data_IF_141688255010
#
_entry.id   IF_141688255010
#
_cell.length_a   1.000
_cell.length_b   1.000
_cell.length_c   1.000
_cell.angle_alpha   90.00
_cell.angle_beta   90.00
_cell.angle_gamma   90.00
#
_symmetry.space_group_name_H-M   'P 1'
#
loop_
_entity.id
_entity.type
_entity.pdbx_description
1 polymer ?
#
# COMPACT_ATOMS: atom_id res chain seq x y z
N UNK A 1 1.31 -1.43 21.09
CA UNK A 1 0.72 0.02 21.19
C UNK A 1 -0.46 -0.18 22.15
N UNK A 2 -0.88 0.13 23.24
CA UNK A 2 -2.19 0.15 24.24
C UNK A 2 -2.70 0.59 23.37
N UNK A 3 -4.25 0.24 23.35
CA UNK A 3 -5.82 0.54 23.21
C UNK A 3 -5.81 2.46 22.83
N UNK A 4 -5.44 2.74 23.92
CA UNK A 4 -5.48 4.24 24.12
C UNK A 4 -4.49 4.90 23.28
N UNK A 5 -2.89 4.53 23.05
CA UNK A 5 -2.36 4.81 22.13
C UNK A 5 -3.10 5.13 20.74
N UNK A 6 -3.37 3.79 20.17
CA UNK A 6 -4.19 3.55 18.48
C UNK A 6 -5.05 4.42 18.62
N UNK A 7 -5.99 4.57 19.79
CA UNK A 7 -7.22 5.30 19.70
C UNK A 7 -7.19 6.54 19.50
N UNK A 8 -5.67 7.47 20.04
CA UNK A 8 -4.66 8.66 19.47
C UNK A 8 -4.16 8.87 18.13
N UNK A 9 -3.91 8.10 17.77
CA UNK A 9 -3.56 7.90 16.67
C UNK A 9 -4.35 7.70 15.42
N UNK A 10 -5.79 6.90 15.80
CA UNK A 10 -6.79 6.98 14.77
C UNK A 10 -7.51 8.70 14.83
N UNK A 11 -7.58 9.00 16.10
CA UNK A 11 -8.00 10.56 16.31
C UNK A 11 -7.31 11.49 14.99
N UNK A 12 -5.88 11.46 14.89
CA UNK A 12 -4.87 12.20 14.17
C UNK A 12 -5.07 11.84 12.73
N UNK A 13 -5.32 10.93 12.66
CA UNK A 13 -5.08 10.25 11.14
C UNK A 13 -5.62 8.87 11.07
N UNK A 14 -7.07 9.48 10.56
CA UNK A 14 -7.97 7.84 10.23
C UNK A 14 -7.64 5.99 10.06
N UNK A 15 -6.53 6.78 9.07
CA UNK A 15 -5.23 5.39 8.25
C UNK A 15 -4.96 4.83 8.98
N UNK A 16 -4.92 5.08 10.71
CA UNK A 16 -4.54 4.47 11.79
C UNK A 16 -5.70 3.11 11.83
N UNK A 17 -6.93 3.42 11.95
CA UNK A 17 -8.09 2.75 11.81
C UNK A 17 -8.21 1.80 10.93
N UNK A 18 -8.10 1.59 9.50
CA UNK A 18 -7.81 1.04 8.62
C UNK A 18 -7.02 -0.08 8.25
N UNK A 19 -7.31 -1.56 8.57
CA UNK A 19 -6.50 -2.76 8.67
C UNK A 19 -6.16 -2.61 7.54
N UNK A 20 -5.13 -3.23 6.50
CA UNK A 20 -4.50 -3.63 5.50
C UNK A 20 -4.23 -4.93 5.38
N UNK A 21 -3.53 -5.59 6.52
CA UNK A 21 -3.47 -7.04 6.65
C UNK A 21 -4.21 -7.41 8.28
N UNK A 22 -5.13 -8.44 8.01
CA UNK A 22 -5.69 -8.76 9.19
C UNK A 22 -4.91 -9.66 9.81
N UNK A 23 -3.94 -10.34 9.00
CA UNK A 23 -3.17 -11.47 9.96
C UNK A 23 -1.90 -11.01 10.64
N UNK A 24 -1.88 -9.98 10.25
CA UNK A 24 -0.46 -8.43 11.15
C UNK A 24 -1.00 -8.22 11.88
N UNK A 25 -2.08 -7.86 11.75
CA UNK A 25 -2.77 -6.31 12.05
C UNK A 25 -2.18 -5.16 11.64
N UNK A 26 -1.85 -4.73 10.49
CA UNK A 26 -1.11 -3.67 9.80
C UNK A 26 -2.35 -2.79 9.28
N UNK A 27 -2.07 -1.65 9.49
CA UNK A 27 -3.25 -0.60 9.40
C UNK A 27 -2.56 0.41 7.78
N UNK A 28 -3.41 1.01 7.47
CA UNK A 28 -2.78 2.24 6.28
C UNK A 28 -1.93 3.03 6.52
N UNK A 29 -1.97 3.51 7.78
CA UNK A 29 -0.61 4.70 8.28
C UNK A 29 0.54 3.45 7.98
N UNK A 30 0.62 2.58 8.52
CA UNK A 30 1.79 2.05 8.91
C UNK A 30 2.38 1.45 7.04
N UNK A 31 1.57 1.15 6.56
CA UNK A 31 2.09 0.67 4.78
C UNK A 31 2.62 2.43 4.33
N UNK A 32 1.72 3.22 4.34
CA UNK A 32 1.79 4.53 4.14
C UNK A 32 3.96 4.64 4.67
N UNK A 33 4.57 4.46 6.25
CA UNK A 33 5.30 4.60 6.77
C UNK A 33 6.18 4.11 6.33
N UNK A 34 5.81 2.61 5.95
CA UNK A 34 6.90 1.54 5.14
C UNK A 34 7.13 1.88 4.00
N UNK A 35 6.62 2.58 2.88
CA UNK A 35 7.11 3.84 1.85
C UNK A 35 7.59 4.73 1.54
N UNK A 36 7.01 5.68 2.67
CA UNK A 36 8.12 7.08 2.93
C UNK A 36 9.11 6.28 3.82
N UNK A 37 10.32 5.55 3.51
CA UNK A 37 11.11 5.25 4.18
C UNK A 37 12.50 6.07 3.67
N UNK A 38 13.55 6.80 4.11
CA UNK A 38 14.87 7.47 3.41
C UNK A 38 15.54 7.06 2.15
N UNK A 39 15.26 5.84 2.10
CA UNK A 39 15.91 4.99 0.87
C UNK A 39 14.67 5.24 -0.22
N UNK A 40 13.52 5.84 -0.14
CA UNK A 40 12.56 5.96 -0.77
C UNK A 40 12.46 4.54 -1.70
N UNK A 41 12.15 3.71 -1.12
CA UNK A 41 12.14 2.46 -1.48
C UNK A 41 10.86 1.91 -1.57
N UNK A 42 9.72 2.04 -2.71
CA UNK A 42 8.64 1.76 -3.06
C UNK A 42 8.64 0.48 -3.80
N UNK A 43 8.26 -0.71 -2.82
CA UNK A 43 8.15 -2.29 -3.24
C UNK A 43 7.61 -3.23 -2.27
N UNK A 44 6.54 -3.56 -2.98
CA UNK A 44 5.91 -4.87 -2.07
C UNK A 44 6.83 -5.37 -0.77
N UNK A 45 8.22 -5.92 -1.09
CA UNK A 45 9.15 -6.14 -0.35
C UNK A 45 9.68 -5.14 0.55
N UNK A 46 9.50 -3.65 0.57
CA UNK A 46 9.81 -2.70 2.00
C UNK A 46 8.24 -2.51 3.04
N UNK A 47 7.68 -3.28 2.40
CA UNK A 47 6.60 -3.24 2.65
C UNK A 47 6.14 -4.55 3.77
N UNK A 48 6.59 -5.63 3.16
CA UNK A 48 6.53 -6.94 3.64
C UNK A 48 7.95 -6.66 4.75
N UNK A 49 9.34 -6.12 4.83
CA UNK A 49 10.59 -6.31 5.54
C UNK A 49 10.13 -5.43 6.66
N UNK A 50 9.51 -4.34 6.55
CA UNK A 50 8.89 -3.28 7.34
C UNK A 50 7.80 -3.42 8.50
N UNK A 51 6.38 -3.39 7.69
CA UNK A 51 5.70 -4.02 9.12
C UNK A 51 4.94 -4.82 9.02
N UNK A 52 5.67 -6.27 8.21
CA UNK A 52 5.11 -7.80 7.92
C UNK A 52 3.61 -8.28 6.89
N UNK A 53 3.54 -6.71 6.65
CA UNK A 53 1.91 -7.09 5.58
C UNK A 53 2.64 -7.99 4.87
N UNK A 54 1.78 -9.11 4.58
CA UNK A 54 2.17 -10.39 3.52
C UNK A 54 2.38 -12.02 4.13
N UNK A 55 3.01 -11.50 5.48
CA UNK A 55 3.46 -12.55 6.38
C UNK A 55 3.26 -13.93 6.93
N UNK A 56 1.29 -13.31 7.14
CA UNK A 56 0.70 -14.00 8.14
C UNK A 56 0.05 -15.09 7.11
N UNK A 57 -0.98 -16.20 8.04
CA UNK A 57 -1.74 -17.18 7.45
C UNK A 57 -1.78 -17.16 5.76
N UNK A 58 -2.30 -16.32 5.69
CA UNK A 58 -3.17 -15.83 3.93
C UNK A 58 -1.52 -15.35 2.94
N UNK A 59 -0.39 -15.32 4.00
CA UNK A 59 0.80 -15.34 2.56
C UNK A 59 0.68 -14.04 1.64
N UNK A 60 -0.18 -12.70 1.98
CA UNK A 60 -0.29 -12.16 1.21
C UNK A 60 -1.52 -11.76 0.07
N UNK A 61 -2.30 -13.04 0.20
CA UNK A 61 -3.36 -13.41 -0.59
C UNK A 61 -4.94 -12.07 -0.90
N UNK A 62 -4.70 -11.62 0.39
CA UNK A 62 -5.77 -10.09 0.14
C UNK A 62 -5.40 -9.02 1.40
N UNK A 63 -4.40 -8.72 1.21
CA UNK A 63 -3.75 -7.46 1.43
C UNK A 63 -3.10 -6.99 -0.01
N UNK A 64 -2.58 -8.20 -0.54
CA UNK A 64 -1.48 -7.07 -1.96
C UNK A 64 -2.15 -6.42 -2.63
N UNK A 65 -3.19 -6.80 -2.66
CA UNK A 65 -3.97 -6.05 -4.30
C UNK A 65 -4.53 -4.39 -3.45
N UNK A 66 -4.52 -4.47 -1.70
CA UNK A 66 -4.81 -3.10 -1.26
C UNK A 66 -3.40 -2.18 -1.38
N UNK A 67 -2.17 -3.00 -0.68
CA UNK A 67 -1.23 -2.27 -0.83
C UNK A 67 -0.73 -1.51 -2.03
N UNK A 68 -1.43 -2.32 -3.38
CA UNK A 68 -0.66 -2.01 -4.51
C UNK A 68 -2.01 -0.83 -5.19
N UNK A 69 -2.99 -0.49 -4.34
CA UNK A 69 -3.90 0.67 -4.42
C UNK A 69 -3.37 1.58 -3.53
N UNK A 70 -2.59 1.23 -2.64
CA UNK A 70 -2.12 2.88 -1.58
C UNK A 70 -1.07 3.00 -2.14
N UNK A 71 0.03 2.30 -3.24
CA UNK A 71 1.16 2.95 -3.89
C UNK A 71 0.46 3.80 -5.09
N UNK A 72 -0.50 3.31 -6.07
CA UNK A 72 -1.27 4.27 -6.91
C UNK A 72 -1.82 5.33 -6.62
N UNK A 73 -2.81 5.64 -5.53
CA UNK A 73 -3.30 6.40 -4.62
C UNK A 73 -2.69 7.21 -3.88
N UNK A 74 -1.41 7.61 -3.35
CA UNK A 74 -0.85 7.55 -1.79
C UNK A 74 0.68 8.20 -2.84
N UNK A 75 1.48 7.70 -4.10
CA UNK A 75 1.97 8.14 -4.44
C UNK A 75 2.34 7.99 -6.17
N UNK A 76 1.25 8.15 -6.50
CA UNK A 76 0.63 8.54 -7.68
C UNK A 76 1.65 7.47 -9.00
N UNK A 77 2.02 6.20 -8.30
CA UNK A 77 2.74 5.06 -9.18
C UNK A 77 1.80 4.61 -10.54
N UNK A 78 2.28 4.72 -11.14
CA UNK A 78 1.54 3.40 -12.15
C UNK A 78 1.80 2.03 -11.78
N UNK A 79 0.69 1.22 -12.23
CA UNK A 79 0.47 -0.13 -11.66
C UNK A 79 1.31 -1.03 -12.45
N UNK A 80 1.96 -0.43 -13.77
CA UNK A 80 3.30 -1.25 -14.87
C UNK A 80 4.40 -0.90 -13.43
N UNK A 81 4.91 -0.06 -12.91
CA UNK A 81 5.96 0.30 -12.77
C UNK A 81 6.16 -0.30 -10.62
N UNK A 82 4.98 -0.93 -10.57
CA UNK A 82 4.93 -1.65 -9.15
C UNK A 82 5.80 -2.59 -8.91
N UNK A 83 6.45 -3.01 -7.90
CA UNK A 83 7.67 -3.98 -8.05
C UNK A 83 7.54 -4.83 -6.85
N UNK A 84 7.78 -5.69 -6.82
CA UNK A 84 8.10 -6.94 -6.02
C UNK A 84 9.12 -7.09 -5.04
N UNK A 85 10.33 -6.97 -5.29
CA UNK A 85 11.35 -6.92 -4.52
C UNK A 85 13.06 -6.05 -5.15
N UNK A 86 13.16 -6.19 -6.58
CA UNK A 86 14.29 -6.00 -7.65
C UNK A 86 13.78 -5.01 -8.70
N UNK A 87 14.75 -4.08 -9.28
CA UNK A 87 14.54 -2.89 -9.82
C UNK A 87 13.73 -3.70 -11.17
N UNK A 88 13.79 -5.10 -11.67
CA UNK A 88 12.93 -5.77 -12.72
C UNK A 88 12.27 -6.82 -12.56
N UNK A 89 12.03 -6.99 -10.98
CA UNK A 89 10.48 -7.57 -10.91
C UNK A 89 9.01 -6.70 -10.51
N UNK A 90 8.58 -6.71 -12.19
CA UNK A 90 7.62 -6.13 -12.05
C UNK A 90 6.34 -7.13 -11.80
N UNK A 91 4.86 -6.28 -11.34
CA UNK A 91 4.19 -7.37 -10.59
C UNK A 91 3.02 -7.39 -11.72
N UNK A 92 3.30 -6.76 -12.36
CA UNK A 92 1.81 -6.37 -13.55
C UNK A 92 2.58 -5.76 -15.15
N UNK A 93 2.02 -6.23 -15.58
CA UNK A 93 2.54 -6.16 -17.36
C UNK A 93 1.62 -4.87 -18.13
N UNK A 94 0.31 -5.09 -18.01
CA UNK A 94 -0.83 -4.01 -18.19
C UNK A 94 -2.09 -4.16 -17.88
N UNK A 95 -3.01 -3.22 -17.50
CA UNK A 95 -4.37 -3.34 -16.96
C UNK A 95 -5.08 -4.14 -18.14
N UNK A 96 -5.81 -4.86 -17.98
CA UNK A 96 -6.28 -5.99 -19.00
C UNK A 96 -7.77 -5.31 -19.98
N UNK A 97 -8.46 -4.43 -18.26
CA UNK A 97 -9.53 -3.71 -18.92
C UNK A 97 -9.30 -1.95 -18.96
N UNK A 98 -9.42 -1.31 -19.83
CA UNK A 98 -9.10 0.29 -20.09
C UNK A 98 -7.33 0.54 -19.59
N UNK A 99 -6.54 1.42 -20.69
CA UNK A 99 -5.98 2.35 -20.82
C UNK A 99 -6.63 3.73 -21.01
N UNK A 100 -7.85 3.74 -20.92
CA UNK A 100 -8.65 5.33 -20.67
C UNK A 100 -9.25 5.82 -19.87
N UNK A 101 -8.73 6.24 -18.58
CA UNK A 101 -9.05 6.94 -17.63
C UNK A 101 -8.78 8.53 -17.31
N UNK A 102 -8.64 9.35 -18.99
CA UNK A 102 -8.87 10.67 -18.90
C UNK A 102 -10.40 10.85 -18.32
N UNK A 103 -10.46 10.70 -16.75
CA UNK A 103 -11.53 12.15 -16.35
C UNK A 103 -10.88 12.95 -16.14
N UNK A 104 -11.20 13.93 -17.75
CA UNK A 104 -12.18 14.42 -17.85
C UNK A 104 -12.65 15.96 -16.56
N UNK A 105 -11.99 16.20 -16.00
CA UNK A 105 -12.06 17.12 -14.80
C UNK A 105 -12.06 18.63 -15.73
N UNK A 106 -12.47 18.55 -17.16
CA UNK A 106 -12.77 20.06 -17.49
C UNK A 106 -13.97 20.51 -17.12
N UNK A 107 -13.67 21.37 -16.19
CA UNK A 107 -14.52 22.51 -15.67
C UNK A 107 -14.62 23.49 -16.56
N UNK A 108 -16.33 23.54 -16.88
CA UNK A 108 -16.63 24.63 -17.49
C UNK A 108 -18.11 24.79 -16.92
#
# INVERSE_FOLDING_TARGET
MSVEERAKMIEKDARWGRIVCRCEHVTEAEVIEALTNPLNARTLASVKYRCRAGMGRCQGGFCTQHIVRIMEKHFGMDIKEIKLKSPSSYLFYKRTRGDEQTRGDENE
#
